data_IF_438234814885
#
_entry.id   IF_438234814885
#
_cell.length_a   1.000
_cell.length_b   1.000
_cell.length_c   1.000
_cell.angle_alpha   90.00
_cell.angle_beta   90.00
_cell.angle_gamma   90.00
#
_symmetry.space_group_name_H-M   'P 1'
#
loop_
_entity.id
_entity.type
_entity.pdbx_description
1 polymer ?
#
# COMPACT_ATOMS: atom_id res chain seq x y z
N UNK A 1 3.09 -5.93 -29.41
CA UNK A 1 3.03 -6.71 -28.17
C UNK A 1 2.00 -7.07 -27.04
N UNK A 2 1.92 -5.87 -26.55
CA UNK A 2 0.89 -6.23 -26.02
C UNK A 2 -1.04 -6.67 -26.11
N UNK A 3 -1.04 -6.77 -27.82
CA UNK A 3 -2.00 -6.69 -28.28
C UNK A 3 -2.09 -8.46 -28.86
N UNK A 4 -1.21 -8.44 -28.74
CA UNK A 4 -0.64 -10.21 -29.73
C UNK A 4 -1.14 -10.90 -28.74
N UNK A 5 -0.12 -10.49 -27.67
CA UNK A 5 -0.58 -11.40 -26.03
C UNK A 5 -1.53 -11.68 -25.41
N UNK A 6 -2.47 -10.32 -25.56
CA UNK A 6 -4.14 -10.63 -25.34
C UNK A 6 -4.77 -11.68 -26.06
N UNK A 7 -4.62 -11.29 -27.08
CA UNK A 7 -5.34 -12.55 -28.49
C UNK A 7 -4.63 -13.67 -27.76
N UNK A 8 -3.70 -14.40 -27.90
CA UNK A 8 -2.96 -15.50 -27.08
C UNK A 8 -3.56 -16.17 -26.15
N UNK A 9 -3.55 -15.03 -24.51
CA UNK A 9 -4.13 -15.37 -23.52
C UNK A 9 -5.75 -15.87 -23.79
N UNK A 10 -6.36 -14.84 -24.70
CA UNK A 10 -8.11 -15.31 -25.08
C UNK A 10 -7.81 -16.78 -25.83
N UNK A 11 -6.88 -17.03 -26.93
CA UNK A 11 -7.33 -17.73 -27.04
C UNK A 11 -7.23 -19.44 -26.30
N UNK A 12 -6.13 -19.19 -25.34
CA UNK A 12 -5.71 -20.22 -24.28
C UNK A 12 -7.14 -20.14 -23.31
N UNK A 13 -7.13 -19.32 -22.72
CA UNK A 13 -8.46 -19.46 -22.06
C UNK A 13 -9.62 -20.18 -22.52
N UNK A 14 -9.99 -20.03 -23.96
CA UNK A 14 -11.26 -20.21 -24.35
C UNK A 14 -10.49 -21.90 -24.60
N UNK A 15 -9.46 -22.28 -25.11
CA UNK A 15 -9.06 -23.60 -25.34
C UNK A 15 -9.26 -24.62 -23.94
N UNK A 16 -9.13 -23.50 -22.17
CA UNK A 16 -8.86 -24.24 -21.19
C UNK A 16 -10.24 -24.16 -20.96
N UNK A 17 -11.51 -24.03 -21.63
CA UNK A 17 -13.22 -24.16 -21.12
C UNK A 17 -13.13 -25.52 -20.54
N UNK A 18 -13.36 -26.23 -20.65
CA UNK A 18 -13.20 -27.30 -20.04
C UNK A 18 -12.78 -27.98 -18.71
N UNK A 19 -11.43 -27.17 -18.75
CA UNK A 19 -10.80 -27.19 -17.21
C UNK A 19 -11.61 -26.32 -16.46
N UNK A 20 -11.59 -25.41 -16.80
CA UNK A 20 -12.86 -24.51 -15.75
C UNK A 20 -13.96 -25.23 -15.27
N UNK A 21 -14.32 -25.80 -16.61
CA UNK A 21 -15.91 -26.36 -16.06
C UNK A 21 -15.76 -27.52 -14.89
N UNK A 22 -14.46 -27.97 -15.60
CA UNK A 22 -14.06 -29.15 -13.62
C UNK A 22 -13.49 -28.68 -12.85
N UNK A 23 -13.46 -27.38 -12.97
CA UNK A 23 -12.61 -26.48 -11.31
C UNK A 23 -13.72 -26.30 -10.54
N UNK A 24 -13.24 -26.32 -9.58
CA UNK A 24 -14.47 -25.76 -7.93
C UNK A 24 -14.07 -24.51 -7.69
N UNK A 25 -12.56 -23.86 -7.88
CA UNK A 25 -12.16 -22.60 -7.54
C UNK A 25 -11.16 -21.86 -8.94
N UNK A 26 -10.88 -21.05 -9.18
CA UNK A 26 -10.14 -20.47 -10.62
C UNK A 26 -9.51 -19.57 -9.33
N UNK A 27 -7.86 -19.10 -9.32
CA UNK A 27 -7.13 -18.30 -8.72
C UNK A 27 -6.55 -17.51 -9.82
N UNK A 28 -7.02 -16.02 -9.31
CA UNK A 28 -6.17 -15.21 -10.50
C UNK A 28 -5.60 -14.11 -9.84
N UNK A 29 -3.96 -13.17 -10.45
CA UNK A 29 -3.28 -12.90 -9.89
C UNK A 29 -3.25 -11.88 -11.37
N UNK A 30 -3.78 -10.78 -11.31
CA UNK A 30 -3.50 -9.94 -12.58
C UNK A 30 -2.96 -8.04 -12.01
N UNK A 31 -1.98 -7.38 -11.94
CA UNK A 31 -1.70 -6.28 -11.61
C UNK A 31 -3.20 -5.52 -12.11
N UNK A 32 -3.35 -3.85 -11.39
CA UNK A 32 -4.27 -2.90 -12.25
C UNK A 32 -4.34 -2.92 -13.31
N UNK A 33 -3.46 -2.81 -13.97
CA UNK A 33 -3.15 -2.69 -15.43
C UNK A 33 -3.68 -3.77 -16.67
N UNK A 34 -3.53 -4.93 -16.09
CA UNK A 34 -3.54 -6.09 -17.23
C UNK A 34 -5.27 -6.64 -16.53
N UNK A 35 -5.52 -6.25 -15.73
CA UNK A 35 -7.29 -6.87 -15.20
C UNK A 35 -8.58 -7.11 -15.95
N UNK A 36 -8.48 -5.71 -16.61
CA UNK A 36 -9.33 -5.55 -17.89
C UNK A 36 -9.22 -6.84 -19.18
N UNK A 37 -8.24 -7.58 -19.11
CA UNK A 37 -7.62 -8.57 -19.85
C UNK A 37 -8.43 -9.85 -19.88
N UNK A 38 -8.55 -10.27 -18.98
CA UNK A 38 -9.30 -11.50 -17.55
C UNK A 38 -10.70 -11.46 -17.63
N UNK A 39 -11.39 -10.09 -17.44
CA UNK A 39 -12.32 -9.72 -17.20
C UNK A 39 -13.29 -8.96 -18.56
N UNK A 40 -14.33 -8.63 -18.78
CA UNK A 40 -15.18 -7.87 -20.03
C UNK A 40 -15.89 -7.51 -18.97
N UNK A 41 -16.30 -5.93 -18.54
CA UNK A 41 -16.46 -5.61 -17.41
C UNK A 41 -16.16 -6.54 -15.91
N UNK A 42 -17.69 -6.85 -15.35
CA UNK A 42 -17.49 -7.60 -14.02
C UNK A 42 -17.23 -9.01 -14.61
N UNK A 43 -17.82 -9.55 -15.79
CA UNK A 43 -17.90 -11.18 -16.20
C UNK A 43 -15.96 -11.53 -16.15
N UNK A 44 -16.06 -12.58 -15.92
CA UNK A 44 -14.80 -13.28 -16.87
C UNK A 44 -15.11 -13.84 -17.91
N UNK A 45 -13.91 -14.00 -19.27
CA UNK A 45 -14.27 -14.77 -20.24
C UNK A 45 -14.28 -15.68 -20.67
N UNK A 46 -13.87 -16.23 -19.67
CA UNK A 46 -13.73 -18.28 -19.63
C UNK A 46 -14.95 -19.07 -19.28
N UNK A 47 -15.46 -18.44 -17.72
CA UNK A 47 -16.49 -19.11 -17.13
C UNK A 47 -18.29 -18.07 -17.58
N UNK A 48 -19.30 -19.24 -18.24
CA UNK A 48 -20.52 -19.07 -17.92
C UNK A 48 -20.74 -19.36 -16.86
N UNK A 49 -20.70 -19.98 -15.88
CA UNK A 49 -21.34 -20.18 -14.54
C UNK A 49 -20.00 -20.85 -13.62
N UNK A 50 -20.49 -19.76 -12.80
CA UNK A 50 -19.95 -20.15 -11.09
C UNK A 50 -18.43 -20.81 -10.77
N UNK A 51 -17.48 -20.60 -11.54
CA UNK A 51 -15.91 -20.78 -10.67
C UNK A 51 -15.84 -19.12 -10.19
N UNK A 52 -16.08 -19.66 -8.81
CA UNK A 52 -15.66 -18.92 -7.90
C UNK A 52 -14.27 -17.77 -8.04
N UNK A 53 -13.88 -17.34 -9.13
CA UNK A 53 -12.43 -16.33 -9.52
C UNK A 53 -12.24 -15.54 -8.11
N UNK A 54 -11.34 -16.56 -7.69
CA UNK A 54 -10.12 -15.35 -6.33
C UNK A 54 -9.28 -14.88 -6.76
N UNK A 55 -8.97 -14.22 -6.27
CA UNK A 55 -7.56 -13.13 -6.19
C UNK A 55 -6.97 -14.11 -5.24
N UNK A 56 -5.50 -14.19 -5.93
CA UNK A 56 -4.60 -15.07 -4.83
C UNK A 56 -4.20 -14.19 -3.40
N UNK A 57 -4.22 -14.94 -2.66
CA UNK A 57 -4.50 -14.57 -1.48
C UNK A 57 -2.71 -14.07 -0.86
N UNK A 58 -2.19 -14.42 -1.86
CA UNK A 58 -0.47 -14.45 -1.24
C UNK A 58 0.11 -13.61 -2.23
N UNK A 59 1.20 -13.43 -1.75
CA UNK A 59 1.81 -12.11 -2.66
C UNK A 59 2.59 -12.76 -3.75
N UNK A 60 2.44 -12.80 -4.88
CA UNK A 60 2.83 -13.24 -6.55
C UNK A 60 3.88 -12.77 -7.29
N UNK A 61 5.06 -13.24 -7.32
CA UNK A 61 6.11 -12.90 -7.60
C UNK A 61 6.04 -12.45 -9.43
N UNK A 62 7.18 -12.77 -10.05
CA UNK A 62 7.37 -12.52 -11.68
C UNK A 62 6.37 -13.89 -12.04
N UNK A 63 5.77 -13.67 -13.12
CA UNK A 63 4.92 -14.68 -13.42
C UNK A 63 5.67 -15.92 -14.14
N UNK A 64 5.62 -16.79 -13.77
CA UNK A 64 6.97 -18.11 -14.01
C UNK A 64 6.23 -19.26 -13.75
N UNK A 65 6.67 -20.54 -14.34
CA UNK A 65 6.23 -21.71 -14.10
C UNK A 65 6.20 -22.05 -12.82
N UNK A 66 7.40 -21.52 -12.02
CA UNK A 66 8.15 -22.01 -10.58
C UNK A 66 7.57 -21.25 -9.80
N UNK A 67 6.60 -19.60 -10.09
CA UNK A 67 6.15 -19.34 -9.44
C UNK A 67 4.35 -19.92 -9.05
N UNK A 68 4.00 -20.53 -10.53
CA UNK A 68 3.00 -20.98 -10.51
C UNK A 68 2.66 -22.29 -9.61
N UNK A 69 3.98 -23.06 -9.63
CA UNK A 69 3.93 -24.22 -8.43
C UNK A 69 4.28 -23.92 -6.84
N UNK A 70 4.95 -23.12 -7.08
CA UNK A 70 4.87 -22.40 -5.44
C UNK A 70 3.66 -22.07 -5.06
N UNK A 71 3.06 -21.13 -5.59
CA UNK A 71 1.69 -20.46 -5.26
C UNK A 71 0.23 -21.66 -5.19
N UNK A 72 0.48 -22.36 -6.40
CA UNK A 72 -0.37 -23.94 -5.77
C UNK A 72 0.15 -24.64 -4.87
N UNK A 73 1.31 -24.67 -4.36
CA UNK A 73 2.07 -25.64 -3.29
C UNK A 73 1.66 -24.94 -2.20
N UNK A 74 1.60 -23.35 -1.90
CA UNK A 74 1.09 -22.44 -0.90
C UNK A 74 -0.51 -22.91 -0.35
N UNK A 75 -1.23 -23.04 -1.73
CA UNK A 75 -2.91 -23.18 -1.73
C UNK A 75 -3.28 -24.32 -1.43
N UNK A 76 -2.46 -25.20 -1.80
CA UNK A 76 -2.98 -26.87 -1.45
C UNK A 76 -2.62 -27.31 0.19
N UNK A 77 -1.20 -26.48 0.60
CA UNK A 77 -1.17 -26.88 1.75
C UNK A 77 -1.95 -26.39 3.03
N UNK A 78 -2.08 -27.74 4.09
CA UNK A 78 -2.86 -26.84 5.68
C UNK A 78 -1.98 -26.83 5.97
N UNK A 79 -1.44 -25.22 7.08
CA UNK A 79 -0.98 -24.82 7.58
C UNK A 79 -1.72 -24.68 8.92
N UNK A 80 -1.04 -25.38 10.58
CA UNK A 80 -1.63 -25.52 11.18
C UNK A 80 -1.36 -24.09 12.21
N UNK A 81 -2.34 -23.63 12.01
CA UNK A 81 -1.65 -22.43 13.37
C UNK A 81 -2.10 -23.13 14.89
N UNK A 82 -0.80 -23.55 15.31
CA UNK A 82 -0.81 -23.45 16.53
C UNK A 82 -1.06 -22.33 17.53
N UNK A 83 -2.26 -22.05 17.71
CA UNK A 83 -2.33 -20.95 18.81
C UNK A 83 -2.28 -21.34 19.76
N UNK A 84 -0.45 -20.56 20.10
CA UNK A 84 -0.30 -20.63 21.77
C UNK A 84 -1.49 -20.21 22.59
N UNK A 85 -2.29 -20.57 22.55
CA UNK A 85 -2.88 -20.53 24.10
C UNK A 85 -1.79 -21.36 25.04
N UNK A 86 -1.06 -20.41 25.17
CA UNK A 86 -0.47 -20.62 26.50
C UNK A 86 -1.17 -21.35 27.41
N UNK A 87 -0.98 -22.75 27.29
CA UNK A 87 -0.96 -23.61 28.50
C UNK A 87 0.22 -23.55 29.78
N UNK A 88 -0.73 -23.35 30.56
CA UNK A 88 0.63 -22.74 32.00
C UNK A 88 1.48 -24.37 32.20
N UNK A 89 2.86 -23.40 31.78
CA UNK A 89 4.25 -24.29 32.14
C UNK A 89 4.24 -25.46 33.70
N UNK A 90 3.88 -27.16 32.92
CA UNK A 90 4.02 -27.69 34.30
C UNK A 90 5.50 -28.32 34.13
N UNK A 91 6.04 -27.69 34.06
CA UNK A 91 7.48 -28.28 34.17
C UNK A 91 8.72 -26.94 35.32
N UNK A 92 7.66 -26.48 36.33
CA UNK A 92 8.82 -25.99 37.22
C UNK A 92 8.34 -26.85 39.03
N UNK A 93 8.29 -28.27 38.34
CA UNK A 93 8.76 -29.05 39.65
C UNK A 93 9.38 -29.96 39.54
N UNK A 94 10.60 -29.62 40.03
CA UNK A 94 11.68 -30.71 39.41
C UNK A 94 11.97 -31.64 40.38
N UNK A 95 11.67 -33.11 39.87
CA UNK A 95 12.80 -33.81 40.20
C UNK A 95 13.15 -34.34 42.02
N UNK A 96 12.42 -35.31 42.12
CA UNK A 96 13.39 -36.55 42.99
C UNK A 96 12.18 -37.76 43.07
N UNK A 97 13.07 -38.79 42.69
CA UNK A 97 13.59 -39.61 42.88
C UNK A 97 12.81 -40.91 43.32
N UNK A 98 12.94 -42.24 42.76
CA UNK A 98 12.88 -43.75 42.62
C UNK A 98 11.27 -44.45 42.59
N UNK A 99 11.68 -45.49 42.04
CA UNK A 99 11.24 -46.72 42.19
C UNK A 99 10.38 -47.51 42.46
N UNK A 100 9.47 -48.00 41.55
CA UNK A 100 8.96 -49.46 41.94
C UNK A 100 7.72 -49.95 42.29
N UNK A 101 6.50 -50.04 41.23
CA UNK A 101 5.63 -51.08 41.19
C UNK A 101 4.77 -51.13 42.32
N UNK A 102 3.47 -51.20 42.30
CA UNK A 102 1.99 -52.37 42.50
C UNK A 102 0.80 -51.68 42.30
N UNK A 103 -0.18 -52.54 41.97
CA UNK A 103 -1.34 -52.79 41.65
C UNK A 103 -2.13 -52.35 42.96
N UNK A 104 -3.85 -52.28 42.76
CA UNK A 104 -4.84 -52.26 43.82
C UNK A 104 -5.63 -51.14 43.93
N UNK A 105 -6.84 -51.03 44.11
CA UNK A 105 -7.91 -51.52 44.47
C UNK A 105 -8.50 -50.51 45.83
N UNK A 106 -9.47 -50.08 45.77
CA UNK A 106 -10.26 -50.13 46.88
C UNK A 106 -11.48 -48.51 46.89
N UNK A 107 -12.40 -47.95 46.39
CA UNK A 107 -13.76 -48.63 46.67
C UNK A 107 -14.52 -47.72 47.71
N UNK A 108 -15.56 -47.26 48.11
CA UNK A 108 -16.47 -47.21 48.94
C UNK A 108 -16.80 -45.69 50.10
N UNK A 109 -17.55 -45.20 49.90
CA UNK A 109 -19.15 -45.09 49.94
C UNK A 109 -19.75 -43.59 50.65
N UNK A 110 -20.69 -43.37 49.45
CA UNK A 110 -21.56 -42.66 50.35
C UNK A 110 -21.99 -41.88 50.97
N UNK A 111 -22.69 -41.18 50.90
CA UNK A 111 -24.19 -40.10 51.16
C UNK A 111 -24.23 -39.36 52.22
N UNK A 112 -25.05 -38.41 52.98
CA UNK A 112 -26.14 -38.07 52.51
C UNK A 112 -26.50 -36.31 52.40
N UNK A 113 -27.29 -35.51 51.34
CA UNK A 113 -28.75 -34.78 51.79
C UNK A 113 -28.97 -33.80 52.64
N UNK A 114 -29.51 -32.82 52.80
CA UNK A 114 -30.00 -32.11 52.63
C UNK A 114 -30.81 -30.87 53.54
N UNK A 115 -30.64 -29.44 52.96
CA UNK A 115 -31.45 -28.28 53.36
C UNK A 115 -32.63 -28.54 54.15
N UNK A 116 -32.93 -27.35 54.35
CA UNK A 116 -33.03 -26.15 54.77
C UNK A 116 -33.52 -25.08 55.79
N UNK A 117 -33.30 -23.82 55.78
CA UNK A 117 -33.87 -22.78 56.58
C UNK A 117 -33.30 -21.90 57.50
N UNK A 118 -33.40 -20.49 57.20
CA UNK A 118 -34.73 -19.34 56.95
C UNK A 118 -34.40 -18.42 58.28
N UNK A 119 -34.53 -16.89 57.86
CA UNK A 119 -35.25 -16.43 58.84
C UNK A 119 -34.18 -14.49 58.48
N UNK A 120 -34.28 -13.44 58.20
CA UNK A 120 -34.46 -12.38 58.65
C UNK A 120 -33.30 -11.33 59.80
N UNK A 121 -33.12 -10.13 59.22
CA UNK A 121 -34.03 -8.93 59.13
C UNK A 121 -32.87 -8.16 58.21
N UNK A 122 -33.62 -7.24 57.55
CA UNK A 122 -34.18 -5.60 57.35
C UNK A 122 -33.30 -4.83 58.49
N UNK A 123 -33.15 -3.60 57.95
CA UNK A 123 -33.83 -2.97 56.65
C UNK A 123 -32.75 -1.80 56.49
N UNK A 124 -32.57 -0.93 55.14
CA UNK A 124 -32.41 0.55 55.13
C UNK A 124 -33.11 1.53 55.20
N UNK A 125 -31.91 2.18 54.57
CA UNK A 125 -32.61 3.70 54.23
C UNK A 125 -31.55 4.43 53.18
N UNK A 126 -31.98 4.59 51.60
CA UNK A 126 -32.71 5.28 51.61
C UNK A 126 -31.93 6.71 51.32
N UNK A 127 -31.83 7.75 50.54
CA UNK A 127 -32.24 8.03 49.18
C UNK A 127 -31.55 9.09 48.54
N UNK A 128 -31.13 9.60 47.31
CA UNK A 128 -31.31 9.73 45.87
C UNK A 128 -30.92 11.30 45.75
N UNK A 129 -30.13 11.45 44.70
CA UNK A 129 -30.54 12.49 43.40
C UNK A 129 -29.99 11.75 42.12
N UNK A 130 -30.52 10.78 41.31
CA UNK A 130 -31.30 10.63 40.64
C UNK A 130 -30.55 11.73 39.19
N UNK A 131 -30.45 11.44 37.96
CA UNK A 131 -31.01 10.84 36.80
C UNK A 131 -30.27 10.33 35.66
N UNK A 132 -30.56 8.82 35.92
CA UNK A 132 -31.21 7.76 34.70
C UNK A 132 -30.41 7.96 33.25
N UNK A 133 -30.26 6.83 32.70
CA UNK A 133 -30.98 5.57 32.96
C UNK A 133 -30.22 4.18 32.30
N UNK A 134 -30.52 3.25 33.28
CA UNK A 134 -31.07 1.44 33.19
C UNK A 134 -30.67 1.28 32.15
N UNK A 135 -30.88 -0.31 32.32
CA UNK A 135 -30.34 -1.34 33.69
C UNK A 135 -30.76 -2.80 32.36
N UNK A 136 -30.36 -4.08 32.65
CA UNK A 136 -30.76 -4.98 32.45
C UNK A 136 -30.45 -6.33 32.54
N UNK A 137 -29.64 -7.07 32.88
CA UNK A 137 -29.52 -8.58 32.56
C UNK A 137 -30.21 -9.19 32.32
N UNK A 138 -30.62 -9.73 31.44
CA UNK A 138 -31.61 -11.04 30.38
C UNK A 138 -31.99 -11.68 29.31
N UNK A 139 -31.70 -12.75 28.70
CA UNK A 139 -32.57 -13.12 28.11
C UNK A 139 -32.10 -12.17 26.38
N UNK A 140 -31.21 -12.98 25.62
CA UNK A 140 -31.24 -12.91 23.86
C UNK A 140 -31.32 -11.82 22.91
N UNK A 141 -30.72 -10.59 23.03
CA UNK A 141 -30.97 -9.91 21.94
C UNK A 141 -29.34 -9.69 21.44
N UNK A 142 -29.46 -9.92 20.43
CA UNK A 142 -28.90 -10.26 19.74
C UNK A 142 -28.25 -8.86 18.99
N UNK A 143 -27.33 -7.62 19.95
CA UNK A 143 -27.41 -6.12 19.55
C UNK A 143 -25.80 -5.79 20.17
N UNK A 144 -24.87 -5.68 18.74
CA UNK A 144 -23.74 -5.10 18.73
C UNK A 144 -22.79 -5.02 19.94
N UNK A 145 -21.76 -6.10 19.92
CA UNK A 145 -20.49 -6.04 21.10
C UNK A 145 -19.85 -5.05 20.21
N UNK A 146 -20.15 -3.68 20.12
CA UNK A 146 -19.38 -2.30 19.99
C UNK A 146 -18.72 -2.16 21.30
N UNK A 147 -17.68 -2.16 21.57
CA UNK A 147 -17.10 -1.21 22.84
C UNK A 147 -16.87 0.20 22.59
N UNK A 148 -17.03 1.22 24.07
CA UNK A 148 -16.84 2.58 23.93
C UNK A 148 -15.40 2.80 22.89
N UNK A 149 -14.68 2.17 22.76
CA UNK A 149 -13.74 1.94 22.36
C UNK A 149 -13.63 2.69 21.02
N UNK A 150 -14.25 1.65 20.56
CA UNK A 150 -14.67 1.60 19.48
C UNK A 150 -15.43 2.70 18.24
N UNK A 151 -16.50 2.98 19.55
CA UNK A 151 -17.37 4.23 19.14
C UNK A 151 -16.01 5.67 19.22
N UNK A 152 -15.30 5.96 19.96
CA UNK A 152 -14.04 6.70 20.07
C UNK A 152 -13.26 6.74 18.38
N UNK A 153 -12.96 5.59 18.64
CA UNK A 153 -12.18 5.65 17.25
C UNK A 153 -12.94 5.93 16.15
N UNK A 154 -14.14 5.47 15.91
CA UNK A 154 -15.27 5.55 14.64
C UNK A 154 -15.36 7.57 14.61
N UNK A 155 -15.97 7.85 15.88
CA UNK A 155 -16.00 9.13 16.16
C UNK A 155 -14.79 10.45 15.29
N UNK A 156 -13.60 10.08 15.55
CA UNK A 156 -12.56 10.68 15.04
C UNK A 156 -11.76 11.83 16.39
N UNK A 157 -12.45 11.19 17.61
CA UNK A 157 -11.62 11.98 18.61
C UNK A 157 -10.23 11.33 19.20
N UNK A 158 -9.21 12.03 19.43
CA UNK A 158 -8.35 11.59 19.62
C UNK A 158 -7.75 11.50 20.85
N UNK A 159 -8.24 12.53 21.07
CA UNK A 159 -8.73 12.69 22.80
C UNK A 159 -9.28 11.66 23.76
N UNK A 160 -10.06 11.60 23.27
CA UNK A 160 -11.80 10.40 24.14
C UNK A 160 -10.92 8.84 24.04
N UNK A 161 -10.13 8.61 22.23
CA UNK A 161 -9.43 7.24 22.64
C UNK A 161 -8.45 7.52 23.60
N UNK A 162 -7.59 8.24 23.72
CA UNK A 162 -6.47 8.51 24.46
C UNK A 162 -6.92 8.01 26.55
N UNK A 163 -8.10 9.06 26.56
CA UNK A 163 -8.83 9.01 28.31
C UNK A 163 -9.03 7.17 28.10
N UNK A 164 -9.48 6.84 27.44
CA UNK A 164 -10.33 5.46 27.34
C UNK A 164 -9.12 4.45 27.54
N UNK A 165 -7.81 4.64 26.45
CA UNK A 165 -6.94 3.64 26.93
C UNK A 165 -6.27 4.11 28.09
N UNK A 166 -6.14 4.96 28.57
CA UNK A 166 -5.81 5.21 30.51
C UNK A 166 -6.19 4.83 31.18
N UNK A 167 -7.96 4.95 30.46
CA UNK A 167 -8.80 4.28 31.94
C UNK A 167 -8.53 2.74 32.16
N UNK A 168 -7.91 1.75 30.88
CA UNK A 168 -7.61 0.41 30.91
C UNK A 168 -8.08 -0.41 29.92
N UNK A 169 -9.29 0.57 29.12
CA UNK A 169 -9.87 0.04 28.38
C UNK A 169 -9.06 -0.85 26.84
N UNK A 170 -9.39 -2.32 26.79
CA UNK A 170 -8.29 -3.32 25.84
C UNK A 170 -8.55 -2.92 24.38
N UNK A 171 -7.75 -2.48 23.97
CA UNK A 171 -7.73 -2.46 22.47
C UNK A 171 -7.42 -3.44 21.00
N UNK A 172 -7.39 -4.31 22.01
CA UNK A 172 -7.32 -5.83 21.24
C UNK A 172 -9.05 -6.34 21.20
N UNK A 173 -9.88 -5.85 21.81
CA UNK A 173 -11.13 -6.65 21.58
C UNK A 173 -11.52 -6.30 20.11
N UNK A 174 -12.35 -6.89 19.21
CA UNK A 174 -12.68 -7.04 18.20
C UNK A 174 -14.35 -7.36 17.62
N UNK A 175 -14.93 -5.99 17.76
CA UNK A 175 -16.27 -6.10 16.85
C UNK A 175 -16.38 -7.65 16.61
N UNK A 176 -17.86 -7.31 16.30
CA UNK A 176 -18.97 -8.24 15.42
C UNK A 176 -18.30 -8.36 14.04
N UNK A 177 -17.53 -7.14 13.54
CA UNK A 177 -16.66 -7.70 12.11
C UNK A 177 -15.76 -8.13 11.98
N UNK A 178 -14.88 -8.46 13.32
CA UNK A 178 -13.93 -9.03 13.87
C UNK A 178 -12.51 -7.87 13.72
N UNK A 179 -13.31 -6.62 13.71
CA UNK A 179 -12.48 -5.19 13.52
C UNK A 179 -12.05 -5.00 14.89
N UNK A 180 -10.58 -4.61 14.89
CA UNK A 180 -10.23 -3.52 16.15
C UNK A 180 -10.65 -1.95 16.36
N UNK A 181 -10.96 -1.59 17.46
CA UNK A 181 -10.70 -0.30 17.67
C UNK A 181 -10.11 0.69 16.63
N UNK A 182 -8.86 0.15 16.07
CA UNK A 182 -7.69 0.73 15.36
C UNK A 182 -8.24 0.72 14.26
N UNK A 183 -8.83 -0.77 13.77
CA UNK A 183 -9.53 -0.58 12.11
C UNK A 183 -10.22 -0.41 12.32
N UNK A 184 -10.94 0.28 12.97
CA UNK A 184 -12.42 1.58 13.14
C UNK A 184 -12.32 2.41 13.20
N UNK A 185 -10.87 2.90 13.00
CA UNK A 185 -10.45 4.68 13.08
C UNK A 185 -10.22 4.98 11.31
N UNK A 186 -11.12 5.87 11.19
CA UNK A 186 -10.96 6.39 9.72
C UNK A 186 -9.40 7.86 9.43
N UNK A 187 -9.74 7.98 10.80
CA UNK A 187 -8.81 9.07 11.24
C UNK A 187 -7.23 9.07 11.44
N UNK A 188 -6.04 9.57 10.33
CA UNK A 188 -4.99 9.68 10.96
C UNK A 188 -4.33 9.68 12.68
N UNK A 189 -4.95 10.50 13.20
CA UNK A 189 -4.62 11.23 14.20
C UNK A 189 -4.83 10.16 15.38
N UNK A 190 -5.96 9.75 15.34
CA UNK A 190 -6.88 8.39 16.23
C UNK A 190 -5.79 7.60 16.18
N UNK A 191 -5.18 6.73 14.70
CA UNK A 191 -4.45 5.59 14.32
C UNK A 191 -2.99 6.01 15.03
N UNK A 192 -2.68 7.64 15.13
CA UNK A 192 -0.93 7.68 15.89
C UNK A 192 -1.45 7.88 17.20
N UNK A 193 -2.21 8.07 17.60
CA UNK A 193 -2.79 8.25 19.34
C UNK A 193 -2.46 6.49 19.56
N UNK A 194 -2.97 5.40 19.13
CA UNK A 194 -3.14 4.16 19.46
C UNK A 194 -1.81 3.76 19.49
N UNK A 195 -0.93 4.18 18.30
CA UNK A 195 0.46 3.73 18.19
C UNK A 195 1.84 4.55 19.39
N UNK A 196 0.81 5.47 19.57
CA UNK A 196 1.91 6.63 20.83
C UNK A 196 1.76 6.15 21.88
N UNK A 197 0.29 5.80 22.36
CA UNK A 197 0.15 4.99 23.34
C UNK A 197 0.26 3.33 23.56
N UNK A 198 0.59 2.60 22.47
CA UNK A 198 1.45 1.62 22.61
C UNK A 198 2.99 1.60 22.98
N UNK A 199 3.84 2.89 22.59
CA UNK A 199 4.97 2.94 22.61
C UNK A 199 4.93 3.47 24.07
N UNK A 200 4.14 3.64 25.01
CA UNK A 200 4.60 3.86 26.60
C UNK A 200 3.95 2.71 27.05
N UNK A 201 3.13 1.46 26.42
CA UNK A 201 2.48 0.58 27.45
C UNK A 201 2.59 -0.65 26.51
N UNK A 202 3.78 -0.95 25.86
CA UNK A 202 4.43 -2.67 25.15
C UNK A 202 3.95 -3.49 25.79
N UNK A 203 3.79 -3.76 27.20
CA UNK A 203 4.38 -4.84 27.96
C UNK A 203 2.46 -5.20 28.34
N UNK A 204 1.68 -3.97 28.36
CA UNK A 204 0.18 -4.36 28.96
C UNK A 204 -0.83 -4.68 28.44
N UNK A 205 -0.22 -5.22 27.22
CA UNK A 205 -1.71 -5.62 26.13
C UNK A 205 -0.69 -6.29 24.90
N UNK A 206 -1.59 -7.43 24.18
CA UNK A 206 -1.07 -7.83 23.10
C UNK A 206 -1.18 -7.38 21.65
N UNK A 207 -0.20 -6.13 21.87
CA UNK A 207 -0.49 -5.30 20.78
C UNK A 207 -0.45 -6.04 18.66
N UNK A 208 0.21 -6.87 19.36
CA UNK A 208 -0.39 -7.72 17.93
C UNK A 208 -1.52 -8.56 17.60
N UNK A 209 -1.74 -8.58 18.29
CA UNK A 209 -3.85 -8.91 18.59
C UNK A 209 -4.51 -7.96 18.44
N UNK A 210 -3.67 -6.46 18.72
CA UNK A 210 -4.79 -5.32 18.09
C UNK A 210 -4.53 -4.70 16.97
N UNK A 211 -3.74 -5.62 16.25
CA UNK A 211 -3.73 -5.32 14.33
C UNK A 211 -2.73 -3.54 14.62
N UNK A 212 -2.36 -3.23 15.21
CA UNK A 212 -1.48 -2.18 15.24
C UNK A 212 0.04 -2.11 14.49
N UNK A 213 0.43 -1.64 13.48
CA UNK A 213 1.24 -2.20 12.87
C UNK A 213 2.50 -1.60 12.83
N UNK A 214 2.91 -0.81 13.69
CA UNK A 214 4.16 -0.46 14.41
C UNK A 214 3.96 1.08 15.76
N UNK A 215 4.82 0.68 16.74
CA UNK A 215 4.97 1.97 17.78
C UNK A 215 5.12 2.98 16.70
N UNK A 216 4.62 4.26 16.58
CA UNK A 216 4.85 5.33 16.17
C UNK A 216 5.22 6.23 17.64
N UNK A 217 6.65 6.00 17.66
CA UNK A 217 7.26 6.79 18.22
C UNK A 217 7.46 8.57 18.46
N UNK A 218 7.51 9.38 18.61
CA UNK A 218 7.32 10.97 19.00
C UNK A 218 8.56 11.83 18.26
N UNK A 219 9.82 10.94 18.13
CA UNK A 219 10.90 11.05 17.46
C UNK A 219 11.02 10.91 16.14
N UNK A 220 10.10 9.78 15.86
CA UNK A 220 10.26 9.43 15.03
C UNK A 220 9.30 10.50 13.69
N UNK A 221 8.39 10.37 14.35
CA UNK A 221 7.02 11.53 13.69
C UNK A 221 7.58 12.85 13.45
N UNK A 222 8.50 13.48 13.95
CA UNK A 222 9.43 14.70 14.10
C UNK A 222 10.60 14.56 12.96
N UNK A 223 11.08 13.04 13.04
CA UNK A 223 12.19 13.09 11.66
C UNK A 223 11.27 13.36 10.59
N UNK A 224 10.13 12.40 10.30
CA UNK A 224 9.27 12.44 9.46
C UNK A 224 9.04 13.63 8.61
N UNK A 225 8.77 14.69 9.46
CA UNK A 225 7.97 15.68 9.54
C UNK A 225 9.24 16.87 9.16
N UNK A 226 10.18 16.83 9.81
CA UNK A 226 10.98 17.44 9.29
C UNK A 226 12.27 17.16 7.68
N UNK A 227 12.15 15.78 7.75
CA UNK A 227 12.71 15.16 6.25
C UNK A 227 11.41 15.75 5.15
N UNK A 228 10.25 15.69 5.46
CA UNK A 228 9.32 16.57 4.21
C UNK A 228 9.53 17.75 4.53
N UNK A 229 9.35 18.55 5.46
CA UNK A 229 9.60 20.49 5.43
C UNK A 229 10.86 20.59 4.56
N UNK A 230 12.20 19.74 4.54
CA UNK A 230 13.13 20.22 4.05
C UNK A 230 13.01 19.32 2.51
N UNK A 231 12.64 18.90 2.26
CA UNK A 231 12.00 18.40 0.54
C UNK A 231 11.20 19.62 0.42
N UNK A 232 10.15 20.03 0.79
CA UNK A 232 9.40 20.82 0.27
C UNK A 232 10.01 22.21 0.28
N UNK A 233 11.28 22.96 1.04
CA UNK A 233 11.85 24.31 0.86
C UNK A 233 12.51 23.78 0.03
N UNK A 234 13.13 22.42 -0.24
CA UNK A 234 14.23 22.57 -1.52
C UNK A 234 13.27 22.61 -2.82
N UNK A 235 12.04 21.70 -3.20
CA UNK A 235 11.03 22.26 -3.94
C UNK A 235 10.85 23.36 -4.30
N UNK A 236 10.38 24.40 -2.93
CA UNK A 236 10.23 25.78 -3.18
C UNK A 236 11.32 26.50 -3.33
N UNK A 237 12.18 26.26 -2.55
CA UNK A 237 13.54 27.00 -3.41
C UNK A 237 13.81 26.75 -5.17
N UNK A 238 14.20 25.66 -5.37
CA UNK A 238 14.14 25.63 -6.82
C UNK A 238 13.10 26.47 -7.84
N UNK A 239 11.70 25.94 -7.65
CA UNK A 239 10.70 27.04 -7.98
C UNK A 239 11.40 28.12 -8.10
N UNK A 240 11.51 28.79 -7.39
CA UNK A 240 11.37 30.60 -6.65
C UNK A 240 12.91 30.92 -7.54
N UNK A 241 13.69 29.89 -7.88
CA UNK A 241 15.16 30.22 -8.75
C UNK A 241 14.35 29.83 -10.10
N UNK A 242 13.87 28.32 -10.54
CA UNK A 242 13.58 29.04 -12.55
C UNK A 242 12.83 29.88 -12.23
N UNK A 243 11.50 30.55 -11.62
CA UNK A 243 11.11 31.61 -12.05
C UNK A 243 12.00 32.98 -12.03
N UNK A 244 12.53 33.42 -11.26
CA UNK A 244 13.84 34.25 -11.37
C UNK A 244 14.55 34.12 -12.93
N UNK A 245 14.91 32.83 -13.00
CA UNK A 245 15.50 32.70 -14.46
C UNK A 245 14.62 32.86 -16.14
N UNK A 246 13.04 32.39 -15.56
CA UNK A 246 12.34 32.49 -16.43
C UNK A 246 11.86 34.21 -16.87
N UNK A 247 12.01 34.85 -15.25
CA UNK A 247 11.74 36.77 -15.61
C UNK A 247 13.03 37.24 -16.09
N UNK A 248 14.19 36.68 -15.80
CA UNK A 248 15.24 37.22 -16.63
C UNK A 248 15.28 36.90 -18.04
N UNK A 249 15.09 35.27 -18.45
CA UNK A 249 15.28 35.60 -19.88
C UNK A 249 13.54 36.58 -20.63
N UNK A 250 12.56 36.44 -20.17
CA UNK A 250 11.62 36.76 -20.62
C UNK A 250 12.43 38.53 -20.85
N UNK A 251 12.71 39.03 -19.45
CA UNK A 251 13.42 40.55 -19.75
C UNK A 251 14.80 40.96 -20.81
N UNK A 252 15.05 39.71 -21.46
CA UNK A 252 16.19 39.30 -22.34
C UNK A 252 15.76 39.28 -24.10
N UNK A 253 14.86 38.43 -23.84
CA UNK A 253 13.82 38.51 -24.79
C UNK A 253 13.28 39.64 -25.52
N UNK A 254 12.74 40.85 -24.69
CA UNK A 254 12.36 41.28 -24.65
C UNK A 254 13.69 42.74 -24.94
N UNK A 255 13.97 42.98 -24.81
CA UNK A 255 15.62 43.88 -25.06
C UNK A 255 15.99 43.51 -26.43
N UNK A 256 16.16 42.33 -26.24
CA UNK A 256 16.81 42.04 -27.98
C UNK A 256 15.51 42.07 -29.21
N UNK A 257 14.35 42.24 -28.64
CA UNK A 257 13.24 42.43 -29.73
C UNK A 257 13.13 44.03 -29.99
N UNK A 258 13.25 44.84 -28.73
CA UNK A 258 13.51 46.48 -28.61
C UNK A 258 14.48 46.99 -29.60
N UNK A 259 15.78 46.24 -29.33
CA UNK A 259 17.01 46.60 -30.13
C UNK A 259 17.17 46.07 -32.10
N UNK A 260 16.21 45.40 -32.10
CA UNK A 260 15.93 44.69 -33.88
C UNK A 260 14.96 45.85 -33.79
N UNK A 261 13.96 46.87 -33.32
CA UNK A 261 12.65 47.17 -33.66
C UNK A 261 13.65 48.93 -34.03
N UNK A 262 14.64 49.29 -33.26
CA UNK A 262 15.69 50.33 -33.32
C UNK A 262 16.50 50.55 -34.66
N UNK A 263 16.88 49.32 -35.14
CA UNK A 263 17.60 49.56 -36.21
C UNK A 263 16.99 49.73 -37.32
N UNK A 264 15.93 49.68 -37.45
CA UNK A 264 15.09 50.20 -38.91
C UNK A 264 14.25 51.31 -39.05
N UNK A 265 14.84 52.38 -38.00
CA UNK A 265 14.31 53.47 -38.27
C UNK A 265 15.79 54.84 -38.29
N UNK A 266 15.96 54.47 -39.75
CA UNK A 266 16.92 56.06 -40.30
C UNK A 266 16.44 56.38 -41.68
N UNK A 267 16.55 57.96 -41.71
CA UNK A 267 15.05 58.62 -42.78
C UNK A 267 15.97 59.41 -43.94
N UNK A 268 15.16 58.77 -45.46
CA UNK A 268 15.30 59.35 -46.57
C UNK A 268 14.77 59.38 -47.97
N UNK A 269 13.65 60.12 -48.38
CA UNK A 269 13.28 60.65 -49.71
C UNK A 269 13.43 59.85 -50.89
N UNK A 270 11.88 59.20 -51.66
CA UNK A 270 11.82 60.09 -52.69
C UNK A 270 12.31 58.73 -53.88
N UNK A 271 11.23 58.29 -54.61
CA UNK A 271 11.41 58.18 -56.24
C UNK A 271 11.12 56.64 -57.07
N UNK A 272 9.82 56.53 -57.33
CA UNK A 272 9.57 56.35 -58.63
C UNK A 272 10.08 54.89 -58.89
N UNK A 273 9.10 54.11 -59.49
CA UNK A 273 8.87 52.74 -60.90
C UNK A 273 9.77 51.48 -60.41
N UNK A 274 8.95 50.58 -61.01
CA UNK A 274 8.90 49.49 -61.66
C UNK A 274 10.48 48.81 -62.09
N UNK A 275 9.97 46.97 -62.54
CA UNK A 275 10.44 46.17 -62.39
C UNK A 275 11.78 46.07 -63.68
N UNK A 276 12.74 45.01 -63.14
CA UNK A 276 13.65 44.54 -64.35
C UNK A 276 14.35 43.38 -63.51
N UNK A 277 14.78 42.09 -64.34
CA UNK A 277 15.12 40.66 -63.72
C UNK A 277 16.56 40.38 -64.08
N UNK A 278 16.73 39.73 -63.29
CA UNK A 278 18.39 39.08 -63.30
C UNK A 278 19.89 39.80 -62.62
N UNK A 279 19.93 39.56 -61.57
CA UNK A 279 21.09 38.14 -61.27
C UNK A 279 22.40 38.52 -60.96
N UNK A 280 23.01 38.08 -59.91
CA UNK A 280 24.21 37.76 -59.82
C UNK A 280 24.46 38.09 -58.24
N UNK A 281 24.77 36.92 -57.79
CA UNK A 281 25.80 36.62 -56.40
C UNK A 281 26.22 37.23 -55.27
N UNK A 282 25.82 36.59 -53.95
CA UNK A 282 27.10 36.70 -52.68
C UNK A 282 26.13 36.70 -51.34
N UNK A 283 26.15 36.09 -50.45
CA UNK A 283 26.33 36.26 -49.07
C UNK A 283 25.37 37.27 -48.11
N UNK A 284 24.03 36.87 -47.89
CA UNK A 284 23.24 37.34 -46.76
C UNK A 284 22.35 36.45 -45.74
N UNK A 285 22.50 36.34 -44.55
CA UNK A 285 22.23 35.03 -43.87
C UNK A 285 20.52 34.98 -44.17
N UNK A 286 19.68 34.07 -44.19
CA UNK A 286 18.89 33.50 -44.38
C UNK A 286 18.00 33.77 -43.26
N UNK A 287 17.37 34.70 -43.24
CA UNK A 287 15.93 35.05 -42.46
C UNK A 287 15.23 33.78 -42.51
N UNK A 288 15.57 33.02 -41.81
CA UNK A 288 14.90 31.34 -41.42
C UNK A 288 13.48 31.91 -41.16
N UNK A 289 12.33 31.42 -41.88
CA UNK A 289 10.61 32.29 -41.12
C UNK A 289 10.91 31.12 -39.80
N UNK A 290 10.17 31.57 -39.14
CA UNK A 290 9.89 31.10 -37.93
C UNK A 290 8.81 29.42 -37.85
N UNK A 291 8.49 29.82 -39.28
CA UNK A 291 8.42 27.81 -39.10
C UNK A 291 9.64 26.67 -39.67
N UNK A 292 10.27 27.86 -40.12
CA UNK A 292 11.77 26.42 -40.30
C UNK A 292 12.66 26.49 -38.68
N UNK A 293 11.96 27.66 -38.23
CA UNK A 293 13.09 27.39 -37.00
C UNK A 293 12.67 26.73 -36.12
N UNK A 294 10.84 26.14 -36.10
CA UNK A 294 10.62 25.16 -34.98
C UNK A 294 10.64 23.88 -35.92
N UNK A 295 10.31 23.83 -37.39
CA UNK A 295 10.91 22.54 -38.02
C UNK A 295 12.46 21.69 -37.43
N UNK A 296 13.41 22.79 -37.21
CA UNK A 296 14.62 22.40 -37.21
C UNK A 296 14.89 21.99 -34.88
N UNK A 297 14.10 22.95 -34.38
CA UNK A 297 13.94 22.63 -33.39
C UNK A 297 13.21 21.18 -33.12
N UNK A 298 12.35 20.74 -34.15
CA UNK A 298 11.59 19.28 -33.39
C UNK A 298 11.97 18.68 -34.24
N UNK A 299 13.09 18.64 -35.30
CA UNK A 299 14.33 17.93 -36.16
C UNK A 299 15.46 17.82 -34.47
N UNK A 300 16.16 18.36 -34.24
CA UNK A 300 17.16 18.53 -33.16
C UNK A 300 16.32 17.68 -32.13
N UNK A 301 15.07 17.73 -31.42
CA UNK A 301 14.82 16.92 -30.14
C UNK A 301 14.41 16.01 -30.72
N UNK A 302 13.89 15.16 -32.02
CA UNK A 302 14.01 13.81 -32.78
C UNK A 302 15.61 13.28 -32.59
N UNK A 303 16.02 13.58 -33.43
CA UNK A 303 17.54 13.65 -32.66
C UNK A 303 18.11 13.56 -31.71
N UNK A 304 18.32 14.13 -30.43
CA UNK A 304 18.30 14.01 -29.29
C UNK A 304 17.25 12.96 -28.61
N UNK A 305 15.93 12.44 -29.29
CA UNK A 305 15.57 11.52 -28.65
C UNK A 305 15.84 9.99 -29.52
N UNK A 306 16.52 10.10 -30.28
CA UNK A 306 17.06 8.89 -31.65
C UNK A 306 18.53 8.38 -30.65
N UNK A 307 19.36 9.60 -30.34
CA UNK A 307 20.84 9.61 -30.05
C UNK A 307 20.43 8.90 -28.38
N UNK A 308 19.73 9.42 -27.39
CA UNK A 308 19.09 8.93 -26.20
C UNK A 308 19.20 7.05 -26.50
N UNK A 309 18.29 6.79 -27.12
CA UNK A 309 17.60 5.51 -27.44
C UNK A 309 18.75 4.61 -27.98
N UNK A 310 19.74 4.77 -28.61
CA UNK A 310 21.36 4.31 -29.03
C UNK A 310 21.84 4.54 -28.05
N UNK A 311 22.14 5.24 -27.09
CA UNK A 311 22.71 4.98 -25.89
C UNK A 311 22.57 4.33 -24.99
N UNK A 312 21.08 3.89 -24.61
CA UNK A 312 20.58 2.92 -24.43
C UNK A 312 20.66 1.54 -25.11
N UNK A 313 20.50 1.56 -25.97
CA UNK A 313 21.08 -0.09 -26.65
C UNK A 313 22.01 0.00 -27.01
N UNK A 314 23.26 0.97 -26.95
CA UNK A 314 24.31 0.86 -26.43
C UNK A 314 25.34 0.16 -25.12
N UNK A 315 24.42 0.58 -23.81
CA UNK A 315 24.90 0.62 -22.58
C UNK A 315 23.91 -1.00 -22.03
N UNK A 316 22.92 -1.32 -23.11
CA UNK A 316 22.08 -2.87 -22.74
C UNK A 316 22.82 -3.69 -23.42
N UNK A 317 23.30 -3.48 -25.01
CA UNK A 317 24.40 -4.45 -25.70
C UNK A 317 25.97 -4.54 -24.63
N UNK A 318 26.23 -3.15 -23.77
CA UNK A 318 27.82 -3.37 -22.93
C UNK A 318 27.51 -4.26 -21.81
N UNK A 319 26.03 -4.09 -21.05
CA UNK A 319 25.52 -5.05 -20.03
C UNK A 319 25.64 -6.21 -20.23
N UNK A 320 24.87 -6.85 -21.33
CA UNK A 320 25.09 -7.90 -21.92
C UNK A 320 26.03 -8.44 -22.46
N UNK A 321 27.47 -8.08 -23.09
CA UNK A 321 28.83 -9.08 -22.64
C UNK A 321 29.21 -8.73 -21.24
N UNK A 322 29.15 -7.96 -20.76
CA UNK A 322 29.62 -8.28 -19.01
C UNK A 322 29.06 -9.44 -18.70
N UNK A 323 28.09 -9.58 -18.73
CA UNK A 323 26.86 -10.70 -18.01
C UNK A 323 27.58 -12.17 -19.06
N UNK A 324 27.75 -11.86 -20.23
CA UNK A 324 28.19 -13.64 -20.69
C UNK A 324 29.77 -13.87 -20.68
N UNK A 325 30.91 -13.10 -20.29
CA UNK A 325 32.18 -12.90 -19.80
C UNK A 325 32.81 -13.14 -18.98
N UNK A 326 31.84 -13.35 -17.75
CA UNK A 326 31.60 -13.50 -16.75
C UNK A 326 31.31 -15.08 -15.99
N UNK A 327 30.67 -16.12 -16.79
CA UNK A 327 30.69 -17.52 -16.80
C UNK A 327 31.47 -18.36 -17.37
N UNK A 328 32.81 -17.45 -18.29
CA UNK A 328 33.69 -18.61 -18.95
C UNK A 328 35.18 -19.42 -18.10
N UNK A 329 35.13 -18.77 -16.83
CA UNK A 329 36.00 -19.12 -15.74
C UNK A 329 36.30 -20.10 -15.05
N UNK A 330 35.35 -20.89 -14.82
CA UNK A 330 35.55 -22.12 -13.94
C UNK A 330 35.55 -23.29 -14.34
N UNK A 331 36.26 -24.36 -15.35
CA UNK A 331 36.80 -25.42 -15.92
C UNK A 331 37.78 -25.58 -15.99
N UNK A 332 39.02 -25.83 -15.34
CA UNK A 332 40.55 -26.64 -15.68
C UNK A 332 41.00 -26.19 -14.54
N UNK A 333 41.20 -27.26 -13.18
CA UNK A 333 42.51 -27.29 -12.51
C UNK A 333 42.06 -28.03 -11.19
N UNK A 334 42.79 -29.70 -12.16
CA UNK A 334 43.45 -30.76 -11.47
C UNK A 334 42.83 -31.35 -10.00
#
# INVERSE_FOLDING_TARGET
NELALKKDIQELLTSWKPYFDASSCVFIHAPSSNRQMFYNGEKLLFCDWCSDARNIPITVRRPTFKEAQRVYGQLTQVAFQVDEREFPDIQKLELNESCTGKENTLEKSMKEERNPGKATEACERDKISDKQSTSGESDKELVCSTTPLHEAAKSGNAEEVLELLEQGLDPTIKDERGKTPYMSATEKEVRNTFRRFMASNLEKWDWHAADVPSALTKEMEESQAARQAEKDAKRKAKAKELKKLRKAKEKKAQAQAAESQNATAAPTNKAIASPSVREILSGAPVRLSKEEELKRKQAEEREKRAAAAERRIALAAAAASVSSSSVGTTSSAT
#
